data_IF_837801767451
#
_entry.id   IF_837801767451
#
_cell.length_a   1.000
_cell.length_b   1.000
_cell.length_c   1.000
_cell.angle_alpha   90.00
_cell.angle_beta   90.00
_cell.angle_gamma   90.00
#
_symmetry.space_group_name_H-M   'P 1'
#
loop_
_entity.id
_entity.type
_entity.pdbx_description
1 polymer ?
#
# COMPACT_ATOMS: atom_id res chain seq x y z
N UNK A 1 86.49 41.00 34.74
CA UNK A 1 86.50 40.66 33.37
C UNK A 1 84.91 40.51 32.92
N UNK A 2 83.45 40.65 34.27
CA UNK A 2 82.23 40.38 33.61
C UNK A 2 81.49 41.54 33.34
N UNK A 3 82.86 42.93 32.82
CA UNK A 3 82.29 44.12 32.39
C UNK A 3 82.36 44.28 30.46
N UNK A 4 83.14 43.89 30.14
CA UNK A 4 83.35 43.32 28.68
C UNK A 4 82.92 42.62 27.73
N UNK A 5 82.18 41.60 28.56
CA UNK A 5 81.30 40.37 27.86
C UNK A 5 79.89 41.16 27.69
N UNK A 6 79.38 42.45 28.72
CA UNK A 6 77.94 43.01 28.57
C UNK A 6 78.13 43.90 27.53
N UNK A 7 79.58 44.75 27.50
CA UNK A 7 79.30 45.90 26.65
C UNK A 7 79.35 45.32 25.17
N UNK A 8 79.82 44.86 24.50
CA UNK A 8 80.14 43.52 23.51
C UNK A 8 78.73 43.28 23.26
N UNK A 9 77.70 42.19 24.40
CA UNK A 9 76.81 42.10 24.22
C UNK A 9 75.60 43.36 23.78
N UNK A 10 75.91 44.49 24.47
CA UNK A 10 75.21 46.05 23.98
C UNK A 10 75.76 46.73 23.35
N UNK A 11 76.62 46.51 22.67
CA UNK A 11 76.85 47.06 21.45
C UNK A 11 76.26 46.19 20.10
N UNK A 12 76.11 44.75 20.01
CA UNK A 12 75.60 43.92 19.15
C UNK A 12 74.01 44.36 19.31
N UNK A 13 73.71 43.94 20.15
CA UNK A 13 72.04 44.59 20.18
C UNK A 13 71.88 45.71 19.90
N UNK A 14 72.89 46.70 20.18
CA UNK A 14 72.24 48.31 19.88
C UNK A 14 72.42 48.34 17.94
N UNK A 15 73.51 47.60 17.49
CA UNK A 15 73.86 47.62 16.20
C UNK A 15 72.65 46.85 15.26
N UNK A 16 72.38 45.53 16.06
CA UNK A 16 71.01 45.09 15.26
C UNK A 16 69.79 45.40 15.36
N UNK A 17 69.63 46.64 16.58
CA UNK A 17 68.41 47.28 16.57
C UNK A 17 68.57 48.51 15.81
N UNK A 18 69.70 49.33 15.33
CA UNK A 18 69.64 50.28 14.42
C UNK A 18 69.65 49.95 12.66
N UNK A 19 69.96 48.61 12.69
CA UNK A 19 70.07 47.90 11.06
C UNK A 19 68.85 47.59 10.59
N UNK A 20 67.78 47.44 11.18
CA UNK A 20 66.11 47.36 11.10
C UNK A 20 65.58 48.59 11.80
N UNK A 21 65.48 49.71 10.75
CA UNK A 21 64.92 50.96 11.44
C UNK A 21 63.42 51.40 12.13
N UNK A 22 62.64 50.20 11.30
CA UNK A 22 61.07 50.04 11.75
C UNK A 22 60.87 49.09 13.04
N UNK A 23 60.31 49.59 14.06
CA UNK A 23 59.47 48.69 14.92
C UNK A 23 58.93 47.63 14.73
N UNK A 24 58.07 47.79 14.18
CA UNK A 24 57.28 46.96 13.48
C UNK A 24 57.98 45.33 12.83
N UNK A 25 58.76 45.83 11.69
CA UNK A 25 59.72 44.66 11.19
C UNK A 25 60.71 44.23 12.22
N UNK A 26 60.90 44.71 13.59
CA UNK A 26 61.89 44.00 13.97
C UNK A 26 61.07 43.88 15.21
N UNK A 27 59.64 43.65 16.15
CA UNK A 27 58.97 42.70 16.14
C UNK A 27 58.47 41.54 15.67
N UNK A 28 57.93 41.83 14.09
CA UNK A 28 57.89 40.96 13.66
C UNK A 28 58.93 39.36 13.15
N UNK A 29 60.16 40.18 12.90
CA UNK A 29 61.38 39.25 13.00
C UNK A 29 61.86 38.57 14.49
N UNK A 30 61.34 39.03 15.16
CA UNK A 30 61.64 38.71 16.82
C UNK A 30 60.54 37.82 16.88
N UNK A 31 59.18 37.97 17.31
CA UNK A 31 58.13 37.01 17.17
C UNK A 31 58.25 35.89 16.22
N UNK A 32 58.46 36.08 15.06
CA UNK A 32 59.60 34.98 14.21
C UNK A 32 60.16 34.24 15.05
N UNK A 33 61.34 34.73 15.02
CA UNK A 33 62.75 34.05 15.91
C UNK A 33 62.01 32.70 17.18
N UNK A 34 61.35 33.78 17.80
CA UNK A 34 60.77 33.30 19.09
C UNK A 34 59.69 32.16 18.73
N UNK A 35 58.89 31.97 17.69
CA UNK A 35 57.98 30.90 17.02
C UNK A 35 59.01 29.82 16.75
N UNK A 36 59.86 30.31 15.76
CA UNK A 36 60.25 29.04 15.04
C UNK A 36 61.42 28.33 16.32
N UNK A 37 62.08 28.86 17.01
CA UNK A 37 62.68 27.89 17.81
C UNK A 37 61.95 27.66 18.82
N UNK A 38 60.77 28.00 19.51
CA UNK A 38 59.94 27.19 19.95
C UNK A 38 59.38 26.00 19.07
N UNK A 39 59.09 26.25 18.07
CA UNK A 39 58.70 24.80 17.48
C UNK A 39 59.94 23.99 17.02
N UNK A 40 60.91 24.42 16.49
CA UNK A 40 62.27 23.33 16.74
C UNK A 40 62.42 22.61 18.15
N UNK A 41 62.66 23.28 19.00
CA UNK A 41 62.45 22.82 20.50
C UNK A 41 61.14 21.95 20.57
N UNK A 42 60.49 21.98 20.60
CA UNK A 42 58.93 21.24 20.19
C UNK A 42 59.54 20.14 19.09
N UNK A 43 59.80 20.26 18.35
CA UNK A 43 60.18 19.33 17.29
C UNK A 43 61.31 18.25 17.69
N UNK A 44 62.09 19.00 18.20
CA UNK A 44 63.35 17.91 19.04
C UNK A 44 62.68 17.25 20.07
N UNK A 45 62.36 18.21 20.66
CA UNK A 45 61.45 17.18 22.22
C UNK A 45 60.46 15.85 21.44
N UNK A 46 59.45 16.22 20.28
CA UNK A 46 58.92 14.95 20.68
C UNK A 46 59.81 14.01 19.48
N UNK A 47 60.94 14.39 18.77
CA UNK A 47 61.55 13.59 18.27
C UNK A 47 62.35 12.41 19.08
N UNK A 48 62.43 13.55 20.02
CA UNK A 48 64.03 12.41 21.07
C UNK A 48 62.53 11.57 21.96
N UNK A 49 61.43 11.55 21.59
CA UNK A 49 60.48 10.62 22.83
C UNK A 49 59.97 9.49 21.21
N UNK A 50 59.98 9.94 20.36
CA UNK A 50 59.41 9.16 19.22
C UNK A 50 60.64 8.00 19.18
N UNK A 51 61.93 8.49 19.25
CA UNK A 51 63.41 7.74 19.14
C UNK A 51 63.07 7.04 20.53
N UNK A 52 62.76 7.18 21.74
CA UNK A 52 63.01 6.56 22.71
C UNK A 52 61.57 5.55 22.94
N UNK A 53 61.04 6.17 22.32
CA UNK A 53 59.84 5.01 21.91
C UNK A 53 60.20 3.68 20.98
N UNK A 54 60.89 4.33 19.83
CA UNK A 54 61.39 2.74 19.32
C UNK A 54 62.43 2.01 19.44
N UNK A 55 63.30 2.51 20.46
CA UNK A 55 64.31 2.13 21.10
C UNK A 55 64.28 0.91 22.23
N UNK A 56 62.99 1.55 22.76
CA UNK A 56 62.07 0.64 23.48
C UNK A 56 61.45 -0.24 22.98
N UNK A 57 60.63 -0.18 21.67
CA UNK A 57 60.44 -1.34 20.91
C UNK A 57 61.15 -2.69 20.36
N UNK A 58 62.43 -1.73 19.88
CA UNK A 58 63.43 -2.34 19.58
C UNK A 58 63.89 -3.82 20.43
N UNK A 59 63.98 -3.01 21.71
CA UNK A 59 64.18 -3.87 23.15
C UNK A 59 63.06 -5.16 23.11
N UNK A 60 61.81 -4.20 23.15
CA UNK A 60 60.89 -5.72 23.16
C UNK A 60 60.99 -6.79 21.77
N UNK A 61 61.24 -6.12 20.97
CA UNK A 61 61.18 -7.22 19.71
C UNK A 61 62.64 -8.34 20.10
N UNK A 62 63.65 -7.56 20.86
CA UNK A 62 65.12 -8.42 20.97
C UNK A 62 64.69 -9.30 22.01
N UNK A 63 63.75 -9.05 23.02
CA UNK A 63 63.17 -9.96 24.10
C UNK A 63 61.97 -10.50 23.98
N UNK A 64 61.94 -10.11 22.37
CA UNK A 64 60.13 -11.48 22.26
C UNK A 64 60.41 -12.70 22.54
N UNK A 65 61.86 -14.03 22.56
CA UNK A 65 61.70 -14.82 22.68
C UNK A 65 61.56 -15.54 24.02
N UNK A 66 61.69 -14.69 25.27
CA UNK A 66 61.64 -14.92 26.48
C UNK A 66 60.26 -13.69 26.69
N UNK A 67 59.61 -13.41 25.48
CA UNK A 67 58.34 -12.96 26.76
C UNK A 67 56.92 -13.79 26.46
N UNK A 68 56.35 -14.44 27.12
CA UNK A 68 55.25 -15.47 27.07
C UNK A 68 53.98 -14.74 27.94
N UNK A 69 53.04 -15.09 27.55
CA UNK A 69 51.34 -14.89 27.78
C UNK A 69 51.59 -14.43 29.55
N UNK A 70 52.52 -15.77 29.83
CA UNK A 70 53.06 -15.58 31.70
C UNK A 70 54.01 -14.44 32.24
N UNK A 71 54.64 -14.48 31.13
CA UNK A 71 55.66 -13.45 31.43
C UNK A 71 54.91 -12.12 32.30
N UNK A 72 55.07 -11.51 33.54
CA UNK A 72 54.82 -9.91 34.04
C UNK A 72 55.26 -9.42 33.72
N UNK A 73 55.18 -8.16 33.80
CA UNK A 73 55.96 -6.61 33.93
C UNK A 73 57.26 -6.76 34.68
N UNK A 74 56.72 -7.05 35.93
CA UNK A 74 57.97 -7.47 36.92
C UNK A 74 58.88 -8.06 36.39
N UNK A 75 58.75 -9.09 35.88
CA UNK A 75 59.68 -10.07 35.45
C UNK A 75 60.21 -9.33 34.60
N UNK A 76 59.76 -9.07 33.39
CA UNK A 76 60.52 -8.07 32.41
C UNK A 76 61.54 -6.94 33.07
N UNK A 77 60.59 -6.28 33.85
CA UNK A 77 61.85 -5.09 34.76
C UNK A 77 63.00 -5.26 35.05
N UNK A 78 62.77 -6.43 36.04
CA UNK A 78 63.72 -7.34 36.80
C UNK A 78 65.44 -7.47 36.05
N UNK A 79 64.68 -8.02 35.21
CA UNK A 79 65.41 -8.47 34.19
C UNK A 79 66.19 -7.42 32.59
N UNK A 80 66.02 -6.08 32.26
CA UNK A 80 65.90 -5.45 31.00
C UNK A 80 65.79 -4.20 31.71
N UNK A 81 65.61 -3.51 33.33
CA UNK A 81 65.27 -2.40 34.12
C UNK A 81 67.25 -1.67 33.65
N UNK A 82 68.38 -2.47 33.86
CA UNK A 82 69.35 -1.61 33.64
C UNK A 82 69.73 -1.34 32.01
N UNK A 83 68.64 -1.78 30.67
CA UNK A 83 68.96 -1.11 29.69
C UNK A 83 68.86 0.25 29.75
N UNK A 84 69.39 0.53 28.65
CA UNK A 84 69.29 2.35 28.96
C UNK A 84 68.08 3.08 27.86
N UNK A 85 67.70 1.96 26.67
CA UNK A 85 66.32 1.85 26.02
C UNK A 85 65.18 1.78 27.23
N UNK A 86 65.16 1.26 28.06
CA UNK A 86 64.22 1.02 29.51
C UNK A 86 64.40 1.96 30.39
N UNK A 87 65.40 2.54 30.70
CA UNK A 87 65.35 3.80 31.23
C UNK A 87 64.78 5.01 30.91
N UNK A 88 64.74 5.20 29.54
CA UNK A 88 64.65 6.42 28.79
C UNK A 88 63.03 6.83 28.70
N UNK A 89 62.24 6.02 29.02
CA UNK A 89 60.82 5.90 29.09
C UNK A 89 60.00 5.86 30.81
N UNK A 90 59.16 6.17 30.75
CA UNK A 90 58.39 6.76 31.71
C UNK A 90 58.02 5.10 32.16
N UNK A 91 57.02 4.33 33.30
CA UNK A 91 56.99 3.94 33.55
C UNK A 91 55.41 3.38 33.43
N UNK A 92 54.56 4.07 32.92
CA UNK A 92 52.97 3.95 32.47
C UNK A 92 53.01 3.56 30.70
N UNK A 93 54.11 4.34 29.76
CA UNK A 93 54.51 4.26 28.68
C UNK A 93 55.05 3.32 28.44
N UNK A 94 56.03 2.57 29.80
CA UNK A 94 56.83 1.16 28.97
C UNK A 94 56.00 -0.28 29.43
N UNK A 95 54.95 -0.01 30.50
CA UNK A 95 53.95 -0.49 30.71
C UNK A 95 52.71 -1.12 29.82
N UNK A 96 52.68 -0.05 29.10
CA UNK A 96 51.57 -0.10 27.91
C UNK A 96 52.61 -0.81 26.71
N UNK A 97 53.27 -0.45 26.50
CA UNK A 97 54.26 -0.97 25.24
C UNK A 97 54.34 -2.01 25.21
N UNK A 98 54.53 -2.65 26.51
CA UNK A 98 55.14 -4.09 26.92
C UNK A 98 53.26 -4.88 26.35
N UNK A 99 52.61 -3.87 26.89
CA UNK A 99 50.97 -5.10 26.51
C UNK A 99 50.63 -5.26 25.82
N UNK A 100 51.41 -4.09 24.96
CA UNK A 100 50.86 -4.31 23.31
C UNK A 100 51.46 -5.27 22.67
N UNK A 101 52.57 -5.23 22.75
CA UNK A 101 53.82 -6.67 22.61
C UNK A 101 53.13 -7.76 22.95
N UNK A 102 52.98 -8.04 24.27
CA UNK A 102 52.80 -9.20 24.58
C UNK A 102 51.02 -9.54 23.77
N UNK A 103 50.35 -8.95 23.87
CA UNK A 103 48.69 -9.46 23.18
C UNK A 103 49.36 -9.99 21.42
N UNK A 104 50.40 -8.80 20.73
CA UNK A 104 50.52 -9.00 19.15
C UNK A 104 51.44 -10.53 19.18
N UNK A 105 52.17 -10.32 20.28
CA UNK A 105 52.63 -11.87 20.58
C UNK A 105 51.54 -13.30 20.31
N UNK A 106 50.86 -12.90 21.28
CA UNK A 106 49.59 -14.16 21.41
C UNK A 106 48.19 -14.09 20.25
N UNK A 107 48.17 -12.95 19.79
CA UNK A 107 47.31 -13.06 18.46
C UNK A 107 48.07 -13.50 17.39
N UNK A 108 49.95 -13.43 17.26
CA UNK A 108 50.57 -14.43 15.97
C UNK A 108 50.44 -15.54 16.38
N UNK A 109 50.47 -15.90 18.04
CA UNK A 109 50.59 -17.58 17.98
C UNK A 109 48.74 -18.24 18.17
N UNK A 110 47.82 -17.41 18.33
CA UNK A 110 46.33 -17.95 18.08
C UNK A 110 46.54 -18.19 16.22
N UNK A 111 47.13 -16.98 15.60
CA UNK A 111 46.55 -17.27 14.11
C UNK A 111 47.21 -18.26 13.77
N UNK A 112 48.85 -18.43 13.96
CA UNK A 112 49.31 -19.63 13.79
C UNK A 112 48.54 -21.19 13.75
N UNK A 113 47.92 -21.36 14.81
CA UNK A 113 47.60 -22.09 15.42
C UNK A 113 46.22 -22.44 15.01
N UNK A 114 45.38 -21.37 14.52
CA UNK A 114 44.65 -21.53 13.97
C UNK A 114 44.45 -21.67 12.20
N UNK A 115 45.43 -21.31 11.64
CA UNK A 115 46.23 -21.79 10.45
C UNK A 115 45.84 -22.82 10.39
N UNK A 116 47.07 -23.83 10.91
CA UNK A 116 47.13 -25.24 11.13
C UNK A 116 45.98 -25.99 11.42
N UNK A 117 44.87 -25.59 12.34
CA UNK A 117 43.80 -26.19 12.74
C UNK A 117 42.76 -26.23 10.86
N UNK A 118 42.77 -24.83 10.18
CA UNK A 118 42.31 -24.93 9.02
C UNK A 118 42.56 -25.92 8.33
N UNK A 119 44.14 -25.83 8.12
CA UNK A 119 44.60 -26.83 7.13
C UNK A 119 44.33 -28.49 7.53
N UNK A 120 43.83 -28.44 8.95
CA UNK A 120 43.61 -29.94 9.35
C UNK A 120 42.03 -30.12 8.72
N UNK A 121 41.17 -29.21 8.97
CA UNK A 121 39.60 -29.65 8.66
C UNK A 121 39.62 -29.46 7.28
N UNK A 122 40.86 -28.87 6.48
CA UNK A 122 40.99 -28.73 5.40
C UNK A 122 40.95 -30.74 4.73
N UNK A 123 41.51 -31.47 4.85
CA UNK A 123 42.53 -32.61 5.07
C UNK A 123 40.64 -33.11 5.47
N UNK A 124 40.38 -32.99 6.62
CA UNK A 124 38.72 -33.38 7.51
C UNK A 124 37.92 -33.44 5.71
N UNK A 125 37.47 -32.36 5.06
CA UNK A 125 36.91 -32.21 4.66
C UNK A 125 37.34 -32.90 2.81
N UNK A 126 38.85 -33.43 2.67
CA UNK A 126 39.33 -33.86 1.44
C UNK A 126 38.52 -35.63 1.10
N UNK A 127 38.41 -35.95 2.86
CA UNK A 127 37.45 -37.41 3.11
C UNK A 127 36.20 -37.68 2.95
N UNK A 128 35.62 -38.05 2.17
CA UNK A 128 34.32 -38.07 1.45
C UNK A 128 33.76 -39.17 2.77
N UNK A 129 34.63 -39.90 3.21
CA UNK A 129 33.39 -41.11 4.22
C UNK A 129 33.59 -40.17 5.49
N UNK A 130 34.19 -38.82 5.75
CA UNK A 130 33.42 -38.24 6.79
C UNK A 130 32.22 -37.36 6.88
N UNK A 131 30.67 -37.89 7.39
CA UNK A 131 29.86 -37.32 7.61
C UNK A 131 29.20 -37.38 8.83
N UNK A 132 28.20 -36.22 9.29
CA UNK A 132 27.54 -35.66 10.83
C UNK A 132 27.65 -36.55 11.78
N UNK A 133 27.60 -37.47 11.39
CA UNK A 133 27.62 -38.88 12.47
C UNK A 133 29.12 -39.93 12.63
N UNK A 134 30.24 -39.14 11.89
CA UNK A 134 30.96 -40.28 12.05
C UNK A 134 31.62 -39.49 13.47
N UNK A 135 32.73 -40.46 13.85
CA UNK A 135 33.32 -40.89 15.60
C UNK A 135 34.64 -40.27 15.38
N UNK A 136 35.42 -39.81 15.87
CA UNK A 136 36.67 -39.54 16.21
C UNK A 136 37.80 -40.28 16.12
N UNK A 137 37.32 -41.88 17.05
CA UNK A 137 38.03 -42.62 17.19
C UNK A 137 37.94 -43.60 16.02
N UNK A 138 37.02 -43.96 15.46
CA UNK A 138 36.94 -44.52 13.90
C UNK A 138 37.96 -44.24 12.91
N UNK A 139 37.58 -42.88 12.62
CA UNK A 139 38.37 -41.93 11.44
C UNK A 139 39.86 -41.66 11.99
N UNK A 140 40.44 -41.55 12.98
CA UNK A 140 41.71 -40.97 13.21
C UNK A 140 43.01 -41.32 12.26
N UNK A 141 42.66 -42.80 12.35
CA UNK A 141 43.33 -43.86 11.98
C UNK A 141 44.08 -43.53 10.53
N UNK A 142 42.89 -42.76 9.63
CA UNK A 142 43.21 -42.49 8.67
C UNK A 142 44.19 -41.04 7.81
N UNK A 143 44.14 -40.85 9.23
CA UNK A 143 45.05 -39.40 8.85
C UNK A 143 46.39 -39.29 9.48
N UNK A 144 46.86 -40.70 9.95
CA UNK A 144 47.84 -40.32 10.93
C UNK A 144 49.47 -40.29 9.63
N UNK A 145 49.48 -40.83 8.67
CA UNK A 145 50.25 -40.34 7.32
C UNK A 145 50.39 -38.76 7.10
N UNK A 146 49.65 -37.89 7.09
CA UNK A 146 48.93 -36.52 6.83
C UNK A 146 49.91 -35.76 7.34
N UNK A 147 50.72 -34.92 6.42
CA UNK A 147 51.49 -33.85 7.78
C UNK A 147 50.59 -32.93 8.00
N UNK A 148 49.49 -32.97 7.63
CA UNK A 148 48.24 -31.29 8.46
C UNK A 148 48.19 -32.16 9.68
N UNK A 149 47.59 -33.20 9.82
CA UNK A 149 47.42 -33.78 11.06
C UNK A 149 48.64 -34.18 12.02
N UNK A 150 49.60 -34.74 11.16
CA UNK A 150 50.79 -34.40 12.42
C UNK A 150 51.21 -32.46 12.95
N UNK A 151 51.10 -32.03 12.06
CA UNK A 151 51.27 -30.64 12.61
C UNK A 151 50.22 -30.28 13.82
N UNK A 152 49.04 -30.79 14.24
CA UNK A 152 48.00 -30.06 15.05
C UNK A 152 48.70 -31.23 16.26
N UNK A 153 48.54 -30.62 17.69
CA UNK A 153 48.71 -31.13 19.03
C UNK A 153 48.02 -32.26 19.35
N UNK A 154 48.33 -33.46 19.82
CA UNK A 154 47.53 -34.45 19.76
C UNK A 154 45.92 -34.47 20.49
N UNK A 155 46.22 -33.59 21.88
CA UNK A 155 44.81 -32.64 22.83
C UNK A 155 43.89 -32.20 21.64
N UNK A 156 44.75 -31.42 20.81
CA UNK A 156 43.50 -30.26 19.78
C UNK A 156 42.77 -31.49 18.75
N UNK A 157 43.04 -32.10 18.11
CA UNK A 157 43.11 -33.10 17.03
C UNK A 157 41.11 -33.78 17.29
N UNK A 158 41.31 -33.72 18.56
CA UNK A 158 39.70 -34.56 18.52
C UNK A 158 38.73 -33.38 18.75
N UNK A 159 38.93 -32.00 19.22
CA UNK A 159 38.18 -30.89 19.69
C UNK A 159 38.00 -30.36 18.08
N UNK A 160 39.18 -30.52 17.53
CA UNK A 160 38.93 -29.77 15.70
C UNK A 160 37.99 -30.25 15.13
N UNK A 161 38.20 -31.67 14.82
CA UNK A 161 36.99 -32.81 14.29
C UNK A 161 35.60 -32.60 15.01
N UNK A 162 35.42 -32.46 16.20
CA UNK A 162 33.94 -32.71 16.84
C UNK A 162 33.57 -30.37 16.19
N UNK A 163 34.47 -29.70 16.17
CA UNK A 163 34.24 -28.36 15.85
C UNK A 163 33.77 -28.69 14.32
N UNK A 164 34.61 -29.39 13.16
CA UNK A 164 34.04 -29.90 11.58
C UNK A 164 32.94 -30.73 11.70
N UNK A 165 32.60 -31.55 12.78
CA UNK A 165 31.14 -31.99 12.87
C UNK A 165 30.15 -31.22 12.88
N UNK A 166 29.99 -30.36 14.11
CA UNK A 166 29.60 -29.26 14.56
C UNK A 166 29.41 -28.35 13.10
N UNK A 167 30.27 -27.95 12.01
CA UNK A 167 30.36 -27.05 10.83
C UNK A 167 29.31 -27.99 9.59
N UNK A 168 29.42 -28.95 10.08
CA UNK A 168 28.88 -29.89 9.24
C UNK A 168 26.78 -30.16 9.46
N UNK A 169 27.03 -30.17 10.81
CA UNK A 169 25.65 -30.01 11.51
C UNK A 169 24.93 -28.61 10.81
N UNK A 170 25.40 -27.79 11.13
CA UNK A 170 25.08 -26.62 11.04
C UNK A 170 24.37 -25.98 9.38
N UNK A 171 25.93 -26.81 8.53
CA UNK A 171 25.70 -26.42 7.23
C UNK A 171 24.46 -27.03 7.09
N UNK A 172 23.84 -28.55 7.09
CA UNK A 172 22.66 -29.23 6.86
C UNK A 172 21.45 -28.44 7.28
N UNK A 173 21.50 -28.14 8.15
CA UNK A 173 20.22 -27.11 8.68
C UNK A 173 20.07 -25.85 8.71
N UNK A 174 21.05 -25.17 7.92
CA UNK A 174 20.67 -24.25 7.29
C UNK A 174 20.40 -24.24 5.62
N UNK A 175 20.50 -25.54 5.15
CA UNK A 175 20.29 -25.87 3.57
C UNK A 175 18.71 -26.45 3.83
N UNK A 176 18.03 -26.78 4.72
CA UNK A 176 17.04 -27.68 4.89
C UNK A 176 16.06 -26.28 5.25
N UNK A 177 16.69 -25.19 6.09
CA UNK A 177 15.83 -23.95 6.25
C UNK A 177 15.58 -23.27 5.48
N UNK A 178 16.85 -23.25 4.35
CA UNK A 178 16.51 -22.45 3.52
C UNK A 178 15.59 -23.33 1.99
N UNK A 179 15.60 -24.35 2.40
CA UNK A 179 14.87 -25.29 1.25
C UNK A 179 13.34 -24.82 1.39
N UNK A 180 13.36 -25.17 3.33
CA UNK A 180 11.79 -25.27 3.56
C UNK A 180 11.42 -23.38 3.50
N UNK A 181 12.07 -22.20 3.75
CA UNK A 181 11.64 -20.93 3.40
C UNK A 181 11.57 -21.00 1.73
N UNK A 182 12.61 -21.77 0.78
CA UNK A 182 11.42 -21.03 -0.27
C UNK A 182 10.74 -22.02 -1.07
N UNK A 183 10.06 -22.99 -0.21
CA UNK A 183 8.95 -23.84 -0.73
C UNK A 183 7.73 -22.96 0.05
N UNK A 184 7.92 -22.22 1.28
CA UNK A 184 6.87 -21.46 1.64
C UNK A 184 6.87 -20.56 1.45
N UNK A 185 7.87 -19.63 0.22
CA UNK A 185 7.75 -18.32 -0.03
C UNK A 185 6.73 -19.07 -1.74
N UNK A 186 7.11 -19.87 -2.05
CA UNK A 186 6.50 -20.02 -3.75
C UNK A 186 5.33 -20.42 -3.31
N UNK A 187 4.70 -21.32 -1.64
CA UNK A 187 3.17 -21.49 -1.70
C UNK A 187 2.58 -20.06 -1.26
N UNK A 188 3.16 -19.33 -1.06
CA UNK A 188 2.67 -18.01 -0.36
C UNK A 188 2.23 -17.34 -1.94
N UNK A 189 2.93 -17.24 -2.46
CA UNK A 189 2.75 -16.60 -4.00
C UNK A 189 1.80 -17.49 -4.87
N UNK A 190 1.88 -18.72 -4.86
CA UNK A 190 0.96 -19.38 -6.01
C UNK A 190 -0.61 -19.26 -4.58
N UNK A 191 -1.08 -19.21 -3.75
CA UNK A 191 -2.04 -18.59 -2.96
C UNK A 191 -2.92 -17.28 -3.33
N UNK A 192 -1.58 -16.25 -3.52
CA UNK A 192 -1.71 -15.24 -3.31
C UNK A 192 -2.22 -14.51 -4.85
N UNK A 193 -1.70 -15.92 -6.19
CA UNK A 193 -2.26 -15.91 -7.46
C UNK A 193 -3.59 -16.58 -7.51
N UNK A 194 -3.91 -17.30 -6.77
CA UNK A 194 -5.03 -17.75 -6.62
C UNK A 194 -6.22 -17.37 -6.51
N UNK A 195 -6.05 -16.32 -5.53
CA UNK A 195 -7.26 -15.43 -4.57
C UNK A 195 -7.08 -14.04 -5.67
N UNK A 196 -6.09 -13.48 -6.50
CA UNK A 196 -5.97 -12.58 -7.22
C UNK A 196 -6.87 -13.26 -8.26
N UNK A 197 -6.57 -14.47 -9.36
CA UNK A 197 -7.49 -15.10 -10.24
C UNK A 197 -9.08 -14.99 -9.81
N UNK A 198 -9.20 -15.42 -8.48
CA UNK A 198 -10.87 -15.57 -8.45
C UNK A 198 -11.42 -14.59 -7.59
N UNK A 199 -10.40 -13.31 -7.68
CA UNK A 199 -10.73 -12.09 -7.73
C UNK A 199 -11.43 -11.15 -8.86
N UNK A 200 -10.53 -11.47 -10.18
CA UNK A 200 -10.83 -11.13 -11.43
C UNK A 200 -11.77 -11.99 -11.90
N UNK A 201 -11.99 -13.35 -11.61
CA UNK A 201 -12.82 -14.17 -12.18
C UNK A 201 -14.77 -13.59 -11.51
N UNK A 202 -14.32 -13.01 -10.03
CA UNK A 202 -15.56 -13.24 -9.91
C UNK A 202 -15.73 -11.05 -10.30
N UNK A 203 -15.14 -10.33 -10.59
CA UNK A 203 -15.16 -8.99 -11.34
C UNK A 203 -15.78 -9.40 -12.91
N UNK A 204 -15.07 -10.24 -13.33
CA UNK A 204 -15.65 -10.42 -14.61
C UNK A 204 -17.04 -11.20 -14.81
N UNK A 205 -17.65 -11.69 -13.97
CA UNK A 205 -19.14 -12.34 -13.75
C UNK A 205 -19.84 -11.82 -13.52
N UNK A 206 -19.46 -10.27 -12.31
CA UNK A 206 -20.29 -9.31 -12.67
C UNK A 206 -20.42 -8.12 -13.56
N UNK A 207 -19.02 -7.69 -14.32
CA UNK A 207 -19.43 -7.21 -15.30
C UNK A 207 -20.13 -7.57 -16.12
N UNK A 208 -20.00 -8.92 -16.48
CA UNK A 208 -20.85 -9.23 -17.85
C UNK A 208 -22.46 -9.32 -17.09
N UNK A 209 -22.77 -9.90 -16.24
CA UNK A 209 -23.72 -9.41 -15.47
C UNK A 209 -24.82 -7.99 -16.05
N UNK A 210 -23.68 -7.17 -15.58
CA UNK A 210 -24.06 -5.67 -15.35
C UNK A 210 -24.35 -5.07 -16.93
N UNK A 211 -23.20 -5.53 -17.80
CA UNK A 211 -23.29 -5.77 -19.74
C UNK A 211 -24.51 -6.69 -19.84
N UNK A 212 -25.18 -7.88 -19.46
CA UNK A 212 -26.48 -8.25 -19.99
C UNK A 212 -27.69 -7.39 -19.46
N UNK A 213 -27.74 -6.87 -18.57
CA UNK A 213 -28.63 -6.19 -17.55
C UNK A 213 -28.42 -4.58 -18.62
N UNK A 214 -27.64 -4.36 -19.28
CA UNK A 214 -27.69 -3.12 -19.91
C UNK A 214 -27.80 -3.19 -21.22
N UNK A 215 -27.57 -4.38 -22.06
CA UNK A 215 -28.11 -4.85 -23.17
C UNK A 215 -29.84 -5.01 -23.76
N UNK A 216 -30.11 -5.74 -22.25
CA UNK A 216 -31.46 -6.58 -22.05
C UNK A 216 -32.37 -5.08 -21.67
N UNK A 217 -32.40 -4.00 -21.17
CA UNK A 217 -33.03 -2.72 -20.95
C UNK A 217 -32.55 -2.04 -22.33
N UNK A 218 -31.83 -1.88 -22.83
CA UNK A 218 -31.69 -1.20 -24.23
C UNK A 218 -31.95 -1.80 -25.50
N UNK A 219 -32.45 -3.54 -25.04
CA UNK A 219 -33.71 -4.33 -26.06
C UNK A 219 -34.61 -3.77 -26.02
N UNK A 220 -35.21 -4.06 -25.05
CA UNK A 220 -36.70 -3.21 -24.29
C UNK A 220 -37.10 -1.92 -24.62
N UNK A 221 -36.11 -0.84 -24.48
CA UNK A 221 -36.34 0.37 -24.79
C UNK A 221 -36.56 0.53 -26.12
N UNK A 222 -35.43 0.01 -27.21
CA UNK A 222 -35.43 0.39 -28.64
C UNK A 222 -36.88 -0.61 -29.28
N UNK A 223 -37.37 -2.12 -28.46
CA UNK A 223 -38.61 -2.26 -28.93
C UNK A 223 -39.80 -1.45 -28.39
N UNK A 224 -39.67 -0.70 -27.24
CA UNK A 224 -41.17 0.04 -26.70
C UNK A 224 -40.79 1.24 -28.01
N UNK A 225 -39.98 1.54 -28.42
CA UNK A 225 -40.05 2.51 -29.46
C UNK A 225 -40.26 2.64 -30.88
N UNK A 226 -40.17 0.97 -31.21
CA UNK A 226 -41.05 0.61 -31.92
C UNK A 226 -42.10 0.87 -32.24
N UNK A 227 -42.51 0.05 -31.21
CA UNK A 227 -44.10 -0.15 -30.81
C UNK A 227 -45.27 1.00 -31.36
N UNK A 228 -44.42 2.17 -30.49
CA UNK A 228 -44.63 3.62 -30.42
C UNK A 228 -44.65 4.03 -31.80
N UNK A 229 -43.56 3.79 -32.98
CA UNK A 229 -43.91 3.91 -34.24
C UNK A 229 -44.58 3.70 -34.89
N UNK A 230 -44.65 2.05 -35.11
CA UNK A 230 -45.34 1.20 -35.68
C UNK A 230 -47.09 0.89 -35.46
N UNK A 231 -47.44 1.12 -33.87
CA UNK A 231 -48.75 0.48 -33.35
C UNK A 231 -48.95 1.73 -32.96
N UNK A 232 -50.19 2.33 -33.88
CA UNK A 232 -50.91 3.02 -33.17
C UNK A 232 -52.52 2.98 -32.88
N UNK A 233 -52.98 1.43 -33.58
CA UNK A 233 -54.36 1.16 -33.52
C UNK A 233 -54.56 1.09 -31.82
N UNK A 234 -55.39 1.32 -31.04
CA UNK A 234 -55.70 0.96 -29.73
C UNK A 234 -56.27 -0.63 -29.77
N UNK A 235 -56.80 -1.83 -31.14
CA UNK A 235 -57.57 -2.72 -31.28
C UNK A 235 -56.55 -3.59 -32.16
N UNK A 236 -55.18 -3.05 -31.82
CA UNK A 236 -53.82 -3.72 -32.61
C UNK A 236 -53.91 -5.14 -31.81
N UNK A 237 -54.21 -6.39 -32.48
CA UNK A 237 -53.82 -7.99 -32.26
C UNK A 237 -52.53 -8.19 -32.27
N UNK A 238 -51.66 -9.05 -31.64
CA UNK A 238 -50.43 -9.25 -31.83
C UNK A 238 -50.38 -9.83 -32.49
N UNK A 239 -51.10 -11.13 -33.43
CA UNK A 239 -50.96 -12.38 -34.21
C UNK A 239 -50.72 -11.28 -35.47
N UNK A 240 -51.69 -10.03 -35.44
CA UNK A 240 -51.90 -9.38 -37.30
C UNK A 240 -50.41 -8.46 -36.70
N UNK A 241 -49.67 -7.96 -35.71
CA UNK A 241 -48.82 -7.01 -36.04
C UNK A 241 -47.75 -8.13 -35.64
N UNK A 242 -47.46 -8.58 -35.01
CA UNK A 242 -45.99 -9.38 -35.12
C UNK A 242 -45.34 -9.43 -36.07
N UNK A 243 -45.68 -9.86 -37.17
CA UNK A 243 -45.05 -10.14 -38.97
C UNK A 243 -44.58 -8.87 -39.32
N UNK A 244 -45.03 -7.65 -38.67
CA UNK A 244 -45.19 -6.46 -39.28
C UNK A 244 -43.56 -5.89 -38.17
N UNK A 245 -43.80 -6.05 -36.72
CA UNK A 245 -42.91 -5.86 -35.87
C UNK A 245 -41.48 -6.42 -36.38
N UNK A 246 -41.74 -7.72 -36.72
CA UNK A 246 -40.37 -8.44 -37.22
C UNK A 246 -39.83 -8.00 -38.89
N UNK A 247 -40.50 -7.28 -39.34
CA UNK A 247 -39.37 -7.12 -40.84
C UNK A 247 -39.10 -5.12 -40.55
N UNK A 248 -39.07 -5.24 -38.95
CA UNK A 248 -37.97 -4.05 -38.84
C UNK A 248 -36.88 -3.74 -38.97
N UNK A 249 -36.10 -2.76 -40.42
CA UNK A 249 -35.14 -3.06 -40.51
C UNK A 249 -33.65 -2.64 -39.62
N UNK A 250 -34.16 -2.41 -38.69
CA UNK A 250 -33.63 -2.23 -37.34
C UNK A 250 -33.27 -3.44 -36.45
N UNK A 251 -34.20 -4.55 -37.08
CA UNK A 251 -34.15 -5.68 -36.23
C UNK A 251 -34.61 -6.03 -34.67
N UNK A 252 -35.36 -4.86 -34.37
CA UNK A 252 -35.32 -4.54 -32.52
C UNK A 252 -36.38 -5.79 -32.14
N UNK A 253 -37.36 -5.78 -33.13
CA UNK A 253 -38.05 -6.82 -32.26
C UNK A 253 -37.80 -8.59 -32.43
N UNK A 254 -36.51 -8.73 -33.33
CA UNK A 254 -35.72 -9.92 -33.31
C UNK A 254 -34.59 -9.97 -32.19
N UNK A 255 -34.27 -9.17 -31.57
CA UNK A 255 -33.49 -8.60 -30.64
C UNK A 255 -32.76 -10.43 -29.78
N UNK A 256 -31.87 -10.79 -29.82
CA UNK A 256 -31.88 -12.11 -29.39
C UNK A 256 -31.64 -12.25 -27.14
N UNK A 257 -31.39 -10.16 -27.24
CA UNK A 257 -31.73 -9.38 -25.69
C UNK A 257 -32.88 -9.54 -25.30
N UNK A 258 -34.20 -9.80 -26.44
CA UNK A 258 -35.31 -9.75 -26.08
C UNK A 258 -36.21 -11.01 -26.52
N UNK A 259 -36.69 -11.63 -25.33
CA UNK A 259 -37.20 -12.81 -25.21
C UNK A 259 -38.76 -12.91 -26.20
N UNK A 260 -39.14 -13.62 -26.48
CA UNK A 260 -40.48 -13.60 -27.38
C UNK A 260 -41.56 -13.21 -26.75
N UNK A 261 -41.58 -13.52 -25.58
CA UNK A 261 -42.62 -13.56 -24.41
C UNK A 261 -42.74 -11.98 -23.74
N UNK A 262 -41.67 -11.62 -23.85
CA UNK A 262 -41.29 -10.13 -23.28
C UNK A 262 -41.74 -9.15 -24.84
N UNK A 263 -41.70 -9.76 -25.34
CA UNK A 263 -41.86 -8.48 -26.91
C UNK A 263 -43.59 -8.55 -26.81
N UNK A 264 -43.89 -9.59 -26.37
CA UNK A 264 -45.43 -10.05 -26.11
C UNK A 264 -46.26 -9.20 -25.44
N UNK A 265 -45.56 -9.67 -24.33
CA UNK A 265 -45.75 -8.78 -22.95
C UNK A 265 -45.86 -7.19 -23.61
N UNK A 266 -44.55 -6.30 -23.95
CA UNK A 266 -44.46 -4.78 -24.10
C UNK A 266 -45.23 -4.92 -25.17
N UNK A 267 -46.14 -5.31 -26.10
CA UNK A 267 -46.90 -5.36 -26.92
C UNK A 267 -48.30 -4.92 -26.36
N UNK A 268 -48.99 -6.38 -25.44
CA UNK A 268 -49.67 -6.08 -24.65
C UNK A 268 -50.19 -4.48 -23.94
N UNK A 269 -49.38 -4.24 -23.49
CA UNK A 269 -48.42 -3.38 -22.43
C UNK A 269 -49.39 -1.82 -23.32
N UNK A 270 -48.37 -1.89 -23.90
CA UNK A 270 -48.10 -0.56 -24.96
C UNK A 270 -49.86 -0.49 -25.58
N UNK A 271 -51.02 -1.42 -26.36
CA UNK A 271 -52.23 -1.57 -27.05
C UNK A 271 -53.03 -0.92 -25.88
N UNK A 272 -52.63 -1.56 -24.16
CA UNK A 272 -53.13 -0.90 -23.29
C UNK A 272 -53.45 0.43 -22.76
N UNK A 273 -52.02 1.25 -23.12
CA UNK A 273 -51.87 2.12 -22.45
C UNK A 273 -52.53 2.92 -23.60
N UNK A 274 -52.38 3.27 -25.02
CA UNK A 274 -53.11 3.32 -26.18
C UNK A 274 -54.83 3.64 -25.78
N UNK A 275 -55.37 2.39 -25.17
CA UNK A 275 -56.77 1.93 -25.19
C UNK A 275 -56.76 3.24 -23.71
N UNK A 276 -56.16 3.15 -23.03
CA UNK A 276 -55.90 4.32 -21.43
C UNK A 276 -56.10 5.34 -22.00
N UNK A 277 -55.40 6.18 -23.51
CA UNK A 277 -55.10 7.60 -23.87
C UNK A 277 -56.31 7.80 -24.22
N UNK A 278 -57.01 6.71 -25.00
CA UNK A 278 -58.12 7.08 -25.60
C UNK A 278 -59.48 7.59 -24.60
N UNK A 279 -59.51 6.44 -23.62
CA UNK A 279 -60.34 7.07 -22.48
C UNK A 279 -60.64 7.98 -22.06
N UNK A 280 -58.96 8.44 -21.27
CA UNK A 280 -58.90 9.64 -21.14
C UNK A 280 -59.10 10.61 -22.06
N UNK A 281 -59.05 10.81 -23.21
CA UNK A 281 -59.57 11.61 -24.10
C UNK A 281 -60.66 11.76 -24.19
N UNK A 282 -61.81 10.81 -24.04
CA UNK A 282 -63.00 10.40 -24.10
C UNK A 282 -63.55 10.91 -23.01
N UNK A 283 -63.24 10.93 -21.35
CA UNK A 283 -63.61 11.79 -20.41
C UNK A 283 -63.37 13.11 -20.33
N UNK A 284 -62.21 13.64 -21.19
CA UNK A 284 -61.93 14.88 -21.18
C UNK A 284 -63.32 15.71 -22.47
N UNK A 285 -63.55 14.97 -23.59
CA UNK A 285 -64.63 15.45 -23.65
C UNK A 285 -65.39 15.70 -23.33
N UNK A 286 -66.24 14.77 -22.36
CA UNK A 286 -66.80 14.63 -21.33
C UNK A 286 -67.82 15.86 -20.73
N UNK A 287 -66.59 16.23 -20.16
CA UNK A 287 -66.28 17.39 -19.49
C UNK A 287 -66.15 18.72 -20.18
N UNK A 288 -65.60 19.12 -21.25
CA UNK A 288 -65.89 20.20 -22.44
C UNK A 288 -67.37 20.18 -22.60
N UNK A 289 -67.99 19.00 -23.08
CA UNK A 289 -69.17 18.65 -23.88
C UNK A 289 -70.50 19.09 -22.90
N UNK A 290 -70.58 18.15 -21.57
CA UNK A 290 -70.99 18.31 -20.94
C UNK A 290 -70.74 19.30 -19.09
N UNK A 291 -70.39 20.37 -19.71
CA UNK A 291 -70.21 21.22 -18.59
C UNK A 291 -71.14 21.42 -17.73
N UNK A 292 -70.89 22.43 -16.73
CA UNK A 292 -72.21 22.70 -15.79
C UNK A 292 -73.50 23.25 -16.10
N UNK A 293 -72.83 24.30 -16.73
CA UNK A 293 -74.16 25.20 -17.90
C UNK A 293 -74.73 24.52 -18.74
N UNK A 294 -74.22 23.57 -19.64
CA UNK A 294 -74.93 22.97 -20.52
C UNK A 294 -75.31 21.93 -20.01
N UNK A 295 -75.26 20.80 -18.39
CA UNK A 295 -76.04 19.77 -17.31
C UNK A 295 -77.43 20.54 -16.89
N UNK A 296 -77.45 21.14 -17.24
CA UNK A 296 -78.69 21.96 -16.30
C UNK A 296 -79.86 22.68 -17.30
N UNK A 297 -79.72 22.68 -18.61
CA UNK A 297 -80.42 22.76 -19.65
C UNK A 297 -81.05 21.60 -20.29
N UNK A 298 -82.65 21.77 -20.01
CA UNK A 298 -83.24 20.84 -20.45
C UNK A 298 -83.36 20.73 -22.17
N UNK A 299 -83.39 19.93 -23.11
CA UNK A 299 -84.00 19.53 -24.51
C UNK A 299 -84.76 19.67 -24.41
N UNK A 300 -85.20 19.29 -25.90
CA UNK A 300 -87.06 19.46 -26.63
C UNK A 300 -87.43 18.44 -26.09
N UNK A 301 -86.93 17.38 -25.84
CA UNK A 301 -87.83 16.29 -24.37
C UNK A 301 -87.88 16.20 -23.48
N UNK A 302 -87.39 17.48 -22.36
CA UNK A 302 -87.86 17.59 -20.94
C UNK A 302 -86.27 16.84 -20.36
N UNK A 303 -85.27 16.11 -21.05
CA UNK A 303 -84.22 15.58 -20.39
C UNK A 303 -82.88 16.58 -20.45
N UNK A 304 -82.29 16.33 -19.36
CA UNK A 304 -80.95 16.62 -19.24
C UNK A 304 -79.94 15.92 -19.83
N UNK A 305 -78.94 16.36 -20.27
CA UNK A 305 -77.83 15.63 -20.85
C UNK A 305 -77.15 15.04 -19.80
N UNK A 306 -77.17 15.24 -18.74
CA UNK A 306 -76.59 14.26 -17.50
C UNK A 306 -77.75 13.11 -17.06
N UNK A 307 -78.90 13.40 -17.51
CA UNK A 307 -80.10 12.59 -17.57
C UNK A 307 -79.82 11.07 -18.62
N UNK A 308 -79.85 11.89 -19.50
CA UNK A 308 -80.00 10.77 -21.33
C UNK A 308 -78.90 10.88 -21.55
N UNK A 309 -78.19 9.16 -21.69
CA UNK A 309 -77.41 8.97 -22.53
C UNK A 309 -77.72 9.57 -23.86
N UNK A 310 -78.84 8.87 -24.35
CA UNK A 310 -79.67 9.28 -25.66
C UNK A 310 -79.00 10.54 -26.38
N UNK A 311 -79.50 11.74 -25.61
CA UNK A 311 -79.12 13.46 -25.59
C UNK A 311 -77.33 13.19 -25.48
N UNK A 312 -76.84 12.93 -24.47
CA UNK A 312 -75.54 12.97 -24.45
C UNK A 312 -74.82 12.47 -25.50
N UNK A 313 -75.08 11.14 -26.47
CA UNK A 313 -74.78 10.81 -27.32
C UNK A 313 -74.86 11.47 -28.91
N UNK A 314 -76.07 11.96 -29.16
CA UNK A 314 -76.16 12.86 -29.83
C UNK A 314 -74.99 14.10 -30.26
N UNK A 315 -74.98 15.08 -29.19
CA UNK A 315 -73.68 15.77 -28.74
C UNK A 315 -72.56 15.03 -29.39
N UNK A 316 -71.80 14.16 -28.43
CA UNK A 316 -70.69 13.54 -28.59
C UNK A 316 -70.04 12.94 -29.79
N UNK A 317 -71.27 12.08 -30.48
CA UNK A 317 -71.25 11.16 -31.74
C UNK A 317 -70.11 11.78 -32.87
N UNK A 318 -70.15 13.84 -33.24
CA UNK A 318 -69.41 14.09 -33.83
C UNK A 318 -67.83 14.18 -33.46
N UNK A 319 -67.43 14.23 -32.48
CA UNK A 319 -66.03 13.72 -31.88
C UNK A 319 -65.56 12.75 -32.28
N UNK A 320 -63.78 13.30 -32.85
CA UNK A 320 -62.95 11.96 -33.35
C UNK A 320 -63.20 10.83 -31.85
N UNK A 321 -62.57 11.43 -30.90
CA UNK A 321 -62.68 10.90 -29.65
C UNK A 321 -63.50 10.02 -29.56
N UNK A 322 -64.36 10.25 -29.68
CA UNK A 322 -65.74 9.50 -29.60
C UNK A 322 -65.80 8.09 -30.48
N UNK A 323 -65.26 8.16 -31.13
CA UNK A 323 -65.32 7.02 -32.10
C UNK A 323 -64.16 5.66 -31.63
N UNK A 324 -63.37 6.39 -30.78
CA UNK A 324 -62.02 5.71 -30.21
C UNK A 324 -62.13 4.65 -28.94
N UNK A 325 -63.15 5.35 -28.34
CA UNK A 325 -63.88 3.90 -27.32
C UNK A 325 -64.76 3.18 -27.36
N UNK A 326 -64.79 1.27 -26.98
CA UNK A 326 -65.86 0.86 -27.65
C UNK A 326 -67.05 1.37 -26.77
N UNK A 327 -68.06 0.76 -27.78
CA UNK A 327 -69.26 1.26 -27.30
C UNK A 327 -70.16 0.84 -25.62
N UNK A 328 -69.46 -0.26 -25.39
CA UNK A 328 -70.00 -0.47 -24.11
C UNK A 328 -69.19 0.51 -22.97
N UNK A 329 -67.87 1.01 -23.03
CA UNK A 329 -67.33 1.48 -22.59
C UNK A 329 -67.69 2.56 -22.62
N UNK A 330 -67.74 3.48 -23.09
CA UNK A 330 -68.34 4.48 -23.60
C UNK A 330 -69.84 5.15 -22.84
N UNK A 331 -70.49 3.94 -22.60
CA UNK A 331 -71.89 4.38 -22.00
C UNK A 331 -71.34 4.22 -20.45
N UNK A 332 -70.71 3.07 -19.77
CA UNK A 332 -70.16 2.76 -19.00
C UNK A 332 -69.73 4.38 -18.28
N UNK A 333 -68.01 4.57 -18.99
CA UNK A 333 -67.78 5.91 -18.70
C UNK A 333 -68.67 6.92 -18.42
N UNK A 334 -69.74 7.47 -19.61
CA UNK A 334 -70.66 8.32 -19.51
C UNK A 334 -71.43 8.21 -17.58
N UNK A 335 -72.03 6.91 -17.04
CA UNK A 335 -72.70 7.07 -16.28
C UNK A 335 -72.30 7.25 -15.19
N UNK A 336 -70.96 6.85 -14.95
CA UNK A 336 -69.61 7.22 -13.93
C UNK A 336 -69.85 8.58 -13.95
N UNK A 337 -69.60 9.55 -15.04
CA UNK A 337 -69.18 11.02 -15.42
C UNK A 337 -70.58 11.49 -15.16
N UNK A 338 -71.43 10.56 -15.70
CA UNK A 338 -72.91 11.92 -15.06
C UNK A 338 -73.46 12.07 -13.61
N UNK A 339 -73.45 10.70 -13.16
CA UNK A 339 -73.29 10.63 -11.68
C UNK A 339 -72.54 11.20 -10.71
N UNK A 340 -71.06 11.55 -10.99
CA UNK A 340 -70.67 12.40 -10.24
C UNK A 340 -70.85 13.88 -10.30
N UNK A 341 -71.73 14.03 -11.86
CA UNK A 341 -71.93 16.01 -11.77
C UNK A 341 -73.36 15.88 -11.42
N UNK A 342 -73.76 14.80 -11.05
CA UNK A 342 -75.30 15.24 -10.39
C UNK A 342 -74.89 15.60 -8.92
N UNK A 343 -73.91 14.64 -8.45
CA UNK A 343 -73.57 14.85 -7.09
C UNK A 343 -73.03 16.28 -6.90
N UNK A 344 -72.05 16.96 -7.55
CA UNK A 344 -71.30 17.85 -7.60
C UNK A 344 -72.62 18.95 -7.79
N UNK A 345 -74.07 19.32 -8.55
CA UNK A 345 -75.06 20.05 -8.68
C UNK A 345 -75.99 19.71 -7.09
N UNK A 346 -75.80 18.70 -6.60
CA UNK A 346 -76.79 18.46 -5.59
C UNK A 346 -75.55 19.14 -4.12
N UNK A 347 -74.40 19.30 -3.98
CA UNK A 347 -73.68 20.18 -3.41
C UNK A 347 -73.96 22.09 -3.65
N UNK A 348 -74.52 22.03 -2.06
CA UNK A 348 -74.40 23.70 -2.12
C UNK A 348 -72.92 24.37 -1.89
N UNK A 349 -72.74 25.31 -2.59
CA UNK A 349 -71.39 25.55 -2.31
C UNK A 349 -70.75 25.90 -0.46
N UNK A 350 -70.08 24.71 -0.11
CA UNK A 350 -69.73 24.97 1.47
C UNK A 350 -68.04 25.18 1.65
N UNK A 351 -67.82 26.05 1.81
CA UNK A 351 -66.14 26.36 2.27
C UNK A 351 -65.48 25.73 2.21
N UNK A 352 -64.53 25.35 1.41
CA UNK A 352 -63.08 24.80 1.73
C UNK A 352 -62.40 25.05 3.13
N UNK A 353 -62.45 23.89 4.00
CA UNK A 353 -61.47 24.48 4.95
C UNK A 353 -59.93 24.14 5.10
N UNK A 354 -60.10 24.82 5.31
CA UNK A 354 -58.17 25.97 5.55
C UNK A 354 -57.45 24.32 5.92
N UNK A 355 -56.47 23.98 4.57
CA UNK A 355 -55.55 23.03 4.59
C UNK A 355 -54.36 23.66 5.70
N UNK A 356 -53.98 24.56 5.77
CA UNK A 356 -53.01 24.88 6.52
C UNK A 356 -53.30 24.39 7.94
N UNK A 357 -54.10 24.63 8.38
CA UNK A 357 -53.81 24.24 10.77
C UNK A 357 -53.40 22.31 10.55
N UNK A 358 -54.05 21.87 9.42
CA UNK A 358 -53.20 20.52 9.56
C UNK A 358 -51.89 19.97 8.96
N UNK A 359 -51.53 21.07 8.49
CA UNK A 359 -50.12 20.59 7.93
C UNK A 359 -48.88 21.62 9.23
N UNK A 360 -49.84 22.19 9.90
CA UNK A 360 -48.59 22.63 10.65
C UNK A 360 -48.80 22.34 12.22
N UNK A 361 -49.62 20.86 12.65
CA UNK A 361 -49.74 20.65 13.52
C UNK A 361 -48.65 19.24 13.14
N UNK A 362 -48.99 18.45 12.17
CA UNK A 362 -47.58 17.72 11.69
C UNK A 362 -46.86 18.15 11.57
N UNK A 363 -46.18 19.14 11.51
CA UNK A 363 -44.59 19.74 11.21
C UNK A 363 -44.49 19.94 12.72
N UNK A 364 -45.38 20.19 14.02
CA UNK A 364 -44.81 20.16 14.79
C UNK A 364 -44.64 18.84 15.84
N UNK A 365 -45.23 18.08 15.39
CA UNK A 365 -45.59 16.08 15.87
C UNK A 365 -44.01 15.40 15.30
N UNK A 366 -43.41 15.91 13.89
CA UNK A 366 -42.15 15.66 13.45
C UNK A 366 -41.02 16.34 13.77
N UNK A 367 -41.58 17.74 14.16
CA UNK A 367 -39.86 18.11 15.16
C UNK A 367 -39.74 17.42 16.79
N UNK A 368 -40.62 16.69 17.14
CA UNK A 368 -40.44 16.44 18.73
C UNK A 368 -39.81 15.09 18.64
N UNK A 369 -40.10 13.86 17.30
CA UNK A 369 -39.16 12.75 17.49
C UNK A 369 -38.09 12.68 16.72
N UNK A 370 -37.25 13.73 16.35
CA UNK A 370 -36.31 13.86 15.90
C UNK A 370 -34.87 14.45 16.81
N UNK A 371 -34.91 14.33 18.39
CA UNK A 371 -33.83 14.66 19.08
C UNK A 371 -32.78 13.07 19.35
N UNK A 372 -31.75 12.63 19.25
CA UNK A 372 -31.28 11.57 19.06
C UNK A 372 -30.84 11.69 20.59
N UNK A 373 -30.35 10.31 21.39
CA UNK A 373 -30.06 9.85 22.69
C UNK A 373 -28.93 10.73 23.49
N UNK A 374 -28.68 11.62 24.31
CA UNK A 374 -27.84 12.09 25.01
C UNK A 374 -26.90 10.63 25.24
N UNK A 375 -25.87 10.32 24.78
CA UNK A 375 -25.10 9.61 25.38
C UNK A 375 -24.35 10.03 26.69
N UNK A 376 -24.21 9.27 28.02
CA UNK A 376 -24.03 9.22 29.17
C UNK A 376 -22.39 8.59 28.98
#
# INVERSE_FOLDING_TARGET
MLTNDLKDLFVSLFLLHQAIPSHSTRRAIFDHFVRTRADEERKEKRAAQKAAVEAYKQLLEEASEGIDSKTGYQDFERKWGADPRFAALDKKEREALFKEKVRALEEKVQSARNAVITDFKSMLRECKDIIPTSRWTKVKENFRSDPRYKAVKHEERENAFNEYIAELKSAEREVEQAAKAKVDEQAKLRERERETRKRKEREEQEMERVKLKVRRKDATSSYQALLVETIKDPKASWTESKPKLEKDPQGRAVNPDLGQGEAEKLFREHVKDLYERCVRDFRALLSEAIAPEAATRTTEGGKTLVISWSEAKDLLRSDPRYSKVSSKDRESIWWRYADDMVRKLKQPDTEKPDTNARQQQQRRQQRRSSDPPRRR
#
